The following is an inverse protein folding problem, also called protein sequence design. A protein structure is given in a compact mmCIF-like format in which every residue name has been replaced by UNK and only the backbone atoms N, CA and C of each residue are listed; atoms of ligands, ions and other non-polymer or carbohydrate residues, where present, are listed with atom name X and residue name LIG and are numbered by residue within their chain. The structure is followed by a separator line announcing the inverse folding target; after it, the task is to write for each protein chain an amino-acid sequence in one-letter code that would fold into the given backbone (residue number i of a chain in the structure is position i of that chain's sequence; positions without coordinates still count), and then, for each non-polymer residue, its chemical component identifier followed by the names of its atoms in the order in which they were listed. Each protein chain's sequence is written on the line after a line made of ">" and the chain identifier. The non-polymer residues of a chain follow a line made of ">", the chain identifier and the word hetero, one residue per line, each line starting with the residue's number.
data_IF_091041200303
#
_entry.id   IF_091041200303
#
_cell.length_a   1.000
_cell.length_b   1.000
_cell.length_c   1.000
_cell.angle_alpha   90.00
_cell.angle_beta   90.00
_cell.angle_gamma   90.00
#
_symmetry.space_group_name_H-M   'P 1'
#
loop_
_entity.id
_entity.type
_entity.pdbx_description
1 polymer ?
#
# COMPACT_ATOMS: atom_id res chain seq x y z
N UNK A 1 17.37 18.06 -25.78
CA UNK A 1 15.93 17.09 -25.70
C UNK A 1 14.61 17.85 -24.90
N UNK A 2 13.96 17.67 -25.14
CA UNK A 2 12.44 17.86 -23.94
C UNK A 2 12.49 16.48 -23.08
N UNK A 3 12.33 16.56 -21.43
CA UNK A 3 11.95 15.48 -20.89
C UNK A 3 10.12 15.55 -21.27
N UNK A 4 10.02 14.81 -20.75
CA UNK A 4 8.37 14.41 -20.70
C UNK A 4 8.01 13.50 -19.61
N UNK A 5 6.88 14.22 -18.98
CA UNK A 5 6.50 13.28 -18.21
C UNK A 5 4.80 13.41 -18.13
N UNK A 6 4.08 12.36 -17.67
CA UNK A 6 2.80 12.15 -18.10
C UNK A 6 1.88 12.33 -16.89
N UNK A 7 1.13 12.96 -16.78
CA UNK A 7 -0.52 12.89 -15.22
C UNK A 7 -1.30 12.88 -16.56
N UNK A 8 -2.33 12.10 -15.34
CA UNK A 8 -4.01 11.46 -15.96
C UNK A 8 -4.34 11.50 -14.48
N UNK A 9 -5.59 11.86 -14.63
CA UNK A 9 -6.70 11.76 -13.62
C UNK A 9 -7.96 10.79 -14.11
N UNK A 10 -8.27 9.67 -13.24
CA UNK A 10 -9.48 8.87 -13.59
C UNK A 10 -9.13 8.04 -14.77
N UNK A 11 -10.12 7.93 -15.78
CA UNK A 11 -9.61 7.32 -17.28
C UNK A 11 -8.65 7.83 -17.85
N UNK A 12 -8.04 9.04 -17.34
CA UNK A 12 -7.01 9.70 -17.97
C UNK A 12 -5.60 9.11 -16.95
N UNK A 13 -5.78 8.83 -16.23
CA UNK A 13 -4.72 8.19 -14.95
C UNK A 13 -4.31 6.87 -15.51
N UNK A 14 -5.18 6.02 -16.18
CA UNK A 14 -4.79 4.89 -17.10
C UNK A 14 -4.50 5.10 -18.55
N UNK A 15 -4.97 6.14 -19.30
CA UNK A 15 -4.48 6.58 -20.48
C UNK A 15 -3.23 7.12 -20.65
N UNK A 16 -2.79 7.64 -19.43
CA UNK A 16 -1.06 7.53 -19.72
C UNK A 16 -0.22 6.88 -19.12
N UNK A 17 -0.59 5.62 -18.52
CA UNK A 17 0.02 4.25 -18.86
C UNK A 17 -0.21 3.56 -19.96
N UNK A 18 -1.08 3.90 -20.74
CA UNK A 18 -1.66 3.15 -22.18
C UNK A 18 -0.53 3.31 -22.99
N UNK A 19 -0.54 5.28 -22.87
CA UNK A 19 0.40 6.20 -23.82
C UNK A 19 1.91 5.64 -23.70
N UNK A 20 2.28 5.92 -22.38
CA UNK A 20 3.73 5.08 -22.55
C UNK A 20 4.11 3.57 -22.49
N UNK A 21 2.80 2.71 -22.64
CA UNK A 21 3.40 1.45 -23.18
C UNK A 21 3.47 1.28 -24.66
N UNK A 22 2.55 2.15 -25.42
CA UNK A 22 2.71 2.37 -26.88
C UNK A 22 3.81 3.25 -27.26
N UNK A 23 4.66 4.16 -26.96
CA UNK A 23 5.46 4.72 -26.94
C UNK A 23 6.65 3.50 -26.48
N UNK A 24 6.88 2.86 -25.35
CA UNK A 24 7.95 1.96 -25.15
C UNK A 24 8.21 0.91 -26.47
N UNK A 25 6.56 0.24 -26.41
CA UNK A 25 6.69 -1.09 -27.26
C UNK A 25 6.43 -0.57 -28.80
N UNK A 26 6.06 0.68 -29.27
CA UNK A 26 6.45 1.28 -30.80
C UNK A 26 7.35 1.78 -30.99
N UNK A 27 8.75 1.90 -29.87
CA UNK A 27 9.89 2.62 -30.04
C UNK A 27 9.68 3.75 -30.60
N UNK A 28 8.14 4.47 -30.18
CA UNK A 28 7.96 5.97 -30.68
C UNK A 28 9.49 6.85 -30.49
N UNK A 29 10.50 6.94 -29.65
CA UNK A 29 11.52 7.54 -29.09
C UNK A 29 11.47 8.50 -28.53
N UNK A 30 9.62 8.91 -27.19
CA UNK A 30 9.51 9.75 -26.60
C UNK A 30 10.39 9.98 -25.51
N UNK A 31 10.80 10.78 -24.59
CA UNK A 31 11.64 10.97 -23.67
C UNK A 31 10.79 11.15 -22.64
N UNK A 32 10.01 10.62 -22.15
CA UNK A 32 9.40 9.49 -21.14
C UNK A 32 9.86 9.25 -20.20
N UNK A 33 9.88 10.22 -18.95
CA UNK A 33 10.69 9.80 -17.65
C UNK A 33 10.31 10.11 -16.22
N UNK A 34 8.46 10.13 -16.39
CA UNK A 34 8.07 9.58 -14.99
C UNK A 34 6.48 9.67 -15.70
N UNK A 35 5.40 8.53 -15.13
CA UNK A 35 4.31 8.50 -15.38
C UNK A 35 3.43 9.09 -13.52
N UNK A 36 2.50 9.63 -14.05
CA UNK A 36 1.86 10.12 -12.87
C UNK A 36 -0.10 9.83 -12.91
N UNK A 37 -0.21 8.76 -12.16
CA UNK A 37 -1.81 8.57 -12.33
C UNK A 37 -2.73 9.09 -10.65
N UNK A 38 -3.40 9.84 -11.21
CA UNK A 38 -3.78 10.32 -10.23
C UNK A 38 -5.88 9.77 -10.13
N UNK A 39 -6.61 8.84 -9.16
CA UNK A 39 -7.77 8.14 -8.83
C UNK A 39 -8.19 7.10 -9.99
N UNK A 40 -6.56 6.54 -10.36
CA UNK A 40 -6.87 6.12 -12.22
C UNK A 40 -7.74 5.04 -12.12
N UNK A 41 -8.58 4.41 -13.16
CA UNK A 41 -9.50 3.05 -13.71
C UNK A 41 -8.19 2.22 -13.77
N UNK A 42 -8.54 0.97 -14.26
CA UNK A 42 -8.13 -0.37 -14.50
C UNK A 42 -8.37 -0.97 -15.20
N UNK A 43 -9.84 -0.46 -16.21
CA UNK A 43 -10.66 -1.27 -17.37
C UNK A 43 -9.75 -2.31 -18.52
N UNK A 44 -8.44 -1.92 -18.66
CA UNK A 44 -7.85 -2.14 -19.83
C UNK A 44 -6.36 -3.28 -19.36
N UNK A 45 -6.27 -3.32 -17.50
CA UNK A 45 -5.22 -4.23 -16.92
C UNK A 45 -3.99 -3.33 -17.69
N UNK A 46 -3.69 -2.82 -18.08
CA UNK A 46 -2.15 -2.14 -18.77
C UNK A 46 -1.13 -2.19 -17.39
N UNK A 47 -0.04 -2.77 -17.68
CA UNK A 47 0.78 -3.55 -17.14
C UNK A 47 2.47 -1.98 -17.43
N UNK A 48 2.50 -1.22 -16.18
CA UNK A 48 3.70 -0.07 -16.22
C UNK A 48 4.97 -0.77 -15.88
N UNK A 49 6.14 -0.96 -16.56
CA UNK A 49 7.29 -1.52 -16.93
C UNK A 49 8.29 -0.65 -17.10
N UNK A 50 8.56 0.40 -17.85
CA UNK A 50 9.32 1.19 -18.17
C UNK A 50 9.72 2.45 -17.92
N UNK A 51 9.12 3.45 -16.80
CA UNK A 51 10.01 4.03 -16.35
C UNK A 51 9.01 4.16 -14.91
N UNK A 52 9.93 5.40 -13.86
CA UNK A 52 9.25 5.77 -13.09
C UNK A 52 7.86 6.09 -12.75
N UNK A 53 7.39 5.42 -11.90
CA UNK A 53 5.41 5.25 -11.55
C UNK A 53 4.81 6.09 -10.12
N UNK A 54 4.31 7.25 -9.92
CA UNK A 54 3.49 7.17 -9.12
C UNK A 54 1.86 6.96 -8.99
N UNK A 55 1.05 6.51 -8.43
CA UNK A 55 -0.04 6.53 -7.90
C UNK A 55 -0.58 7.85 -7.02
N UNK A 56 -1.48 8.36 -7.07
CA UNK A 56 -1.86 9.20 -5.81
C UNK A 56 -3.67 8.93 -5.76
N UNK A 57 -3.82 8.32 -4.59
CA UNK A 57 -5.69 7.79 -4.92
C UNK A 57 -5.90 7.62 -3.04
N UNK A 58 -7.04 8.45 -3.55
CA UNK A 58 -8.06 8.68 -2.41
C UNK A 58 -8.55 7.65 -1.15
N UNK A 59 -8.86 7.63 -0.14
CA UNK A 59 -9.38 6.74 0.62
C UNK A 59 -10.91 6.91 0.60
N UNK A 60 -11.21 7.95 0.06
CA UNK A 60 -13.21 8.60 0.17
C UNK A 60 -13.59 8.63 -1.51
N UNK A 61 -12.43 7.98 -2.35
CA UNK A 61 -12.82 8.15 -3.55
C UNK A 61 -14.33 7.08 -3.85
N UNK A 62 -15.20 8.11 -3.90
CA UNK A 62 -16.46 7.47 -4.56
C UNK A 62 -17.27 6.87 -5.81
N UNK A 63 -16.08 7.28 -6.67
CA UNK A 63 -16.33 7.90 -8.65
C UNK A 63 -15.56 5.84 -8.65
N UNK A 64 -14.49 6.20 -8.44
CA UNK A 64 -13.36 4.92 -8.46
C UNK A 64 -13.07 4.14 -6.98
N UNK A 65 -14.43 3.68 -6.81
CA UNK A 65 -13.97 3.09 -5.37
C UNK A 65 -13.92 1.53 -5.72
N UNK A 66 -13.71 0.75 -6.49
CA UNK A 66 -13.12 -0.47 -6.16
C UNK A 66 -14.28 -1.71 -6.01
N UNK A 67 -15.30 -1.04 -5.49
CA UNK A 67 -16.19 -1.85 -5.10
C UNK A 67 -17.35 -2.70 -6.20
N UNK A 68 -17.87 -1.88 -6.82
CA UNK A 68 -19.36 -1.68 -7.64
C UNK A 68 -18.97 -1.47 -9.55
N UNK A 69 -18.04 -0.90 -10.00
CA UNK A 69 -17.09 -0.58 -10.97
C UNK A 69 -15.85 -1.18 -11.69
N UNK A 70 -15.90 -2.35 -11.13
CA UNK A 70 -14.83 -3.69 -10.85
C UNK A 70 -13.74 -2.99 -11.59
N UNK A 71 -13.47 -1.51 -10.68
CA UNK A 71 -11.97 -0.96 -10.91
C UNK A 71 -11.45 -0.63 -9.76
N UNK A 72 -9.99 -1.37 -9.47
CA UNK A 72 -9.17 -1.27 -8.18
C UNK A 72 -7.56 -0.73 -8.66
N UNK A 73 -7.57 0.58 -8.26
CA UNK A 73 -6.57 1.51 -8.53
C UNK A 73 -4.74 0.94 -8.35
N UNK A 74 -5.19 -0.08 -6.86
CA UNK A 74 -4.48 -0.55 -6.24
C UNK A 74 -3.63 -1.56 -7.36
N UNK A 75 -4.38 -2.43 -8.25
CA UNK A 75 -3.54 -3.50 -9.55
C UNK A 75 -2.70 -2.65 -10.44
N UNK A 76 -3.16 -0.89 -10.53
CA UNK A 76 -1.80 -0.13 -11.55
C UNK A 76 -0.56 -0.33 -10.89
N UNK A 77 -0.23 0.43 -9.67
CA UNK A 77 0.52 0.20 -9.18
C UNK A 77 1.28 -1.58 -8.32
N UNK A 78 0.37 -2.07 -8.39
CA UNK A 78 1.26 -3.56 -7.96
C UNK A 78 1.76 -4.46 -9.20
N UNK A 79 1.15 -3.89 -10.29
CA UNK A 79 1.47 -4.90 -11.30
C UNK A 79 2.80 -3.90 -12.10
N UNK A 80 2.82 -2.78 -11.83
CA UNK A 80 3.56 -1.41 -11.99
C UNK A 80 5.34 -2.56 -11.89
N UNK A 81 6.23 -1.77 -12.45
CA UNK A 81 7.41 -2.42 -12.23
C UNK A 81 8.14 -1.03 -11.26
N UNK A 82 9.27 -1.48 -10.57
CA UNK A 82 10.24 -0.46 -9.46
C UNK A 82 10.85 0.49 -10.07
N UNK A 83 10.98 1.54 -10.03
CA UNK A 83 10.93 2.84 -9.19
C UNK A 83 9.38 2.56 -9.05
N UNK A 84 8.50 2.56 -7.84
CA UNK A 84 6.99 2.72 -7.90
C UNK A 84 6.42 3.49 -6.62
N UNK A 85 5.60 4.38 -6.35
CA UNK A 85 4.72 4.44 -5.33
C UNK A 85 3.52 4.96 -5.68
N UNK A 86 2.59 4.78 -4.05
CA UNK A 86 1.60 4.90 -4.37
C UNK A 86 1.53 6.01 -2.73
N UNK A 87 0.86 7.04 -3.21
CA UNK A 87 0.29 7.80 -2.21
C UNK A 87 -1.46 7.95 -1.58
N UNK A 88 -1.73 7.30 -0.72
CA UNK A 88 -2.97 7.02 -0.38
C UNK A 88 -3.42 7.85 0.49
N UNK A 89 -4.41 8.75 0.56
CA UNK A 89 -4.81 10.14 0.95
C UNK A 89 -5.99 9.70 1.80
N UNK A 90 -5.65 9.55 3.27
CA UNK A 90 -7.26 9.98 4.19
C UNK A 90 -7.97 10.96 3.92
N UNK A 91 -9.20 10.77 3.58
CA UNK A 91 -10.40 11.66 3.34
C UNK A 91 -10.52 12.06 1.89
N UNK A 92 -9.26 11.84 0.73
CA UNK A 92 -9.70 12.17 -0.20
C UNK A 92 -10.66 12.03 -1.73
N UNK A 93 -11.22 12.61 -1.83
CA UNK A 93 -12.81 11.76 -2.63
C UNK A 93 -11.45 11.78 -4.34
N UNK A 94 -12.93 11.25 -5.32
CA UNK A 94 -12.28 11.18 -6.48
C UNK A 94 -12.21 13.01 -7.63
N UNK A 95 -13.11 13.67 -6.80
CA UNK A 95 -13.34 15.01 -7.82
C UNK A 95 -12.41 16.06 -7.30
N UNK A 96 -12.32 16.00 -6.19
CA UNK A 96 -11.28 17.36 -5.74
C UNK A 96 -9.81 17.37 -5.93
N UNK A 97 -9.58 16.53 -6.92
CA UNK A 97 -8.13 16.72 -7.81
C UNK A 97 -8.47 16.90 -8.82
N UNK A 98 -9.42 17.66 -9.14
CA UNK A 98 -9.50 18.73 -10.54
C UNK A 98 -10.13 20.20 -10.27
N UNK A 99 -10.02 20.99 -11.08
CA UNK A 99 -10.33 22.19 -10.84
C UNK A 99 -11.64 22.16 -11.94
N UNK A 100 -12.36 21.37 -12.44
CA UNK A 100 -13.58 21.45 -13.03
C UNK A 100 -15.36 21.80 -12.19
N UNK A 101 -15.81 22.52 -12.78
CA UNK A 101 -16.94 23.17 -12.03
C UNK A 101 -17.75 22.44 -12.36
N UNK A 102 -18.21 21.39 -13.34
CA UNK A 102 -18.94 20.17 -13.17
C UNK A 102 -18.72 19.26 -12.15
N UNK A 103 -17.60 18.95 -11.86
CA UNK A 103 -17.25 18.17 -11.20
C UNK A 103 -17.22 18.46 -9.52
N UNK A 104 -17.24 19.76 -9.33
CA UNK A 104 -16.83 20.44 -7.78
C UNK A 104 -18.53 21.03 -7.16
N UNK A 105 -19.18 20.58 -8.50
CA UNK A 105 -20.55 21.22 -7.87
C UNK A 105 -21.17 20.64 -6.77
N UNK A 106 -21.89 20.85 -5.84
CA UNK A 106 -22.60 20.22 -5.09
C UNK A 106 -23.31 18.61 -5.30
N UNK A 107 -23.91 18.95 -6.09
CA UNK A 107 -24.29 18.09 -6.87
C UNK A 107 -23.65 16.60 -7.44
N UNK A 108 -22.37 17.19 -7.86
CA UNK A 108 -21.73 15.85 -8.50
C UNK A 108 -20.84 15.54 -7.63
N UNK A 109 -20.51 16.25 -6.51
CA UNK A 109 -19.24 15.60 -5.55
C UNK A 109 -19.85 14.12 -5.15
N UNK A 110 -18.76 13.40 -5.20
CA UNK A 110 -19.08 11.93 -5.12
C UNK A 110 -19.07 11.46 -3.77
N UNK A 111 -18.54 12.28 -2.62
CA UNK A 111 -18.90 12.37 -1.21
C UNK A 111 -18.91 13.33 -0.36
N UNK A 112 -19.97 13.07 0.29
CA UNK A 112 -20.09 14.66 1.02
C UNK A 112 -19.94 14.70 2.82
N UNK A 113 -19.11 13.20 3.03
CA UNK A 113 -18.25 13.65 4.45
C UNK A 113 -17.28 14.63 4.94
N UNK A 114 -18.16 15.09 6.15
CA UNK A 114 -17.20 16.00 6.79
C UNK A 114 -15.82 15.94 7.02
N UNK A 115 -15.41 14.42 7.21
CA UNK A 115 -13.83 14.05 7.21
C UNK A 115 -12.76 14.12 5.79
N UNK A 116 -13.55 14.52 5.19
CA UNK A 116 -13.26 15.11 3.55
C UNK A 116 -12.26 16.01 3.31
N UNK A 117 -11.43 16.35 3.44
CA UNK A 117 -9.90 17.30 3.69
C UNK A 117 -10.32 18.14 2.21
N UNK A 118 -10.19 19.41 1.97
CA UNK A 118 -9.85 20.48 1.73
C UNK A 118 -10.22 20.23 0.26
N UNK A 119 -10.90 21.40 -0.94
CA UNK A 119 -10.51 21.21 -2.59
C UNK A 119 -8.92 21.33 -2.39
N UNK A 120 -8.00 22.50 -1.75
CA UNK A 120 -6.96 23.44 -1.38
C UNK A 120 -6.29 22.19 -1.48
N UNK A 121 -6.32 21.05 -0.01
CA UNK A 121 -5.22 20.29 0.06
C UNK A 121 -5.65 18.99 -0.81
N UNK A 122 -6.47 18.33 -1.47
CA UNK A 122 -6.61 17.51 -2.92
C UNK A 122 -5.40 18.01 -3.79
N UNK A 123 -5.74 19.49 -4.36
CA UNK A 123 -4.96 19.78 -5.17
C UNK A 123 -3.06 20.39 -4.34
N UNK A 124 -3.21 20.54 -3.74
CA UNK A 124 -1.89 20.31 -2.64
C UNK A 124 -0.67 19.38 -2.99
N UNK A 125 -1.71 18.18 -2.73
CA UNK A 125 -1.25 17.20 -2.58
C UNK A 125 -0.75 16.20 -3.78
N UNK A 126 -1.75 16.65 -5.19
CA UNK A 126 -1.16 16.10 -6.51
C UNK A 126 -0.14 16.89 -6.86
N UNK A 127 -0.19 18.12 -6.63
CA UNK A 127 0.65 19.12 -7.22
C UNK A 127 2.11 18.76 -6.55
N UNK A 128 2.09 18.55 -5.70
CA UNK A 128 3.01 18.33 -4.21
C UNK A 128 4.15 17.14 -5.24
N UNK A 129 3.50 15.87 -4.86
CA UNK A 129 4.43 14.53 -5.11
C UNK A 129 3.84 14.29 -6.95
N UNK A 130 3.66 14.99 -7.62
CA UNK A 130 3.87 15.11 -9.41
C UNK A 130 5.28 15.82 -9.27
N UNK A 131 5.16 16.98 -8.84
CA UNK A 131 6.50 18.17 -8.93
C UNK A 131 7.67 17.46 -8.25
N UNK A 132 7.66 16.91 -7.14
CA UNK A 132 8.49 16.44 -6.63
C UNK A 132 9.26 15.09 -7.58
N UNK A 133 8.60 14.26 -8.11
CA UNK A 133 8.65 13.29 -9.37
C UNK A 133 9.41 13.44 -10.14
N UNK A 134 8.80 14.64 -10.66
CA UNK A 134 9.24 15.00 -12.12
C UNK A 134 10.88 16.16 -11.69
N UNK A 135 10.88 16.59 -10.69
CA UNK A 135 11.96 17.58 -10.39
C UNK A 135 13.56 16.38 -10.01
N UNK A 136 12.77 15.16 -9.56
CA UNK A 136 14.00 14.34 -9.06
C UNK A 136 14.01 13.48 -10.44
N UNK A 137 13.30 13.06 -11.68
CA UNK A 137 13.28 12.53 -12.55
C UNK A 137 14.49 13.72 -14.27
N UNK A 138 13.43 14.60 -13.98
CA UNK A 138 14.17 15.55 -15.12
C UNK A 138 15.10 16.48 -14.89
N UNK A 139 15.67 16.67 -13.28
CA UNK A 139 17.07 16.85 -13.03
C UNK A 139 17.87 16.28 -12.17
N UNK A 140 17.53 15.00 -12.13
CA UNK A 140 18.10 14.33 -11.37
C UNK A 140 18.35 14.44 -9.85
N UNK A 141 17.83 15.24 -9.13
CA UNK A 141 17.49 15.59 -8.34
C UNK A 141 17.50 14.95 -6.78
N UNK A 142 18.44 13.87 -6.57
CA UNK A 142 18.39 12.52 -5.36
C UNK A 142 17.66 13.09 -4.37
N UNK A 143 17.86 14.17 -3.96
CA UNK A 143 17.28 14.91 -2.52
C UNK A 143 15.82 14.49 -2.69
N UNK A 144 15.17 14.66 -3.67
CA UNK A 144 13.86 14.29 -3.84
C UNK A 144 13.10 12.94 -3.53
N UNK A 145 14.37 11.87 -3.63
CA UNK A 145 13.76 10.56 -2.95
C UNK A 145 13.01 10.41 -1.31
N UNK A 146 13.65 11.50 -0.89
CA UNK A 146 12.61 11.46 0.39
C UNK A 146 11.25 11.56 0.45
N UNK A 147 10.89 12.04 -0.51
CA UNK A 147 9.09 12.06 -0.71
C UNK A 147 8.42 10.85 -0.97
N UNK A 148 9.43 9.87 -1.32
CA UNK A 148 8.44 8.48 -1.74
C UNK A 148 9.02 7.57 -0.40
N UNK A 149 10.29 7.48 -0.57
CA UNK A 149 10.81 6.52 0.39
C UNK A 149 11.38 6.40 2.02
N UNK A 150 11.14 7.94 2.08
CA UNK A 150 11.60 8.40 3.46
C UNK A 150 10.67 9.30 4.43
N UNK A 151 9.12 8.92 4.07
CA UNK A 151 8.15 9.40 4.83
C UNK A 151 7.76 10.83 4.84
N UNK A 152 8.42 11.58 4.27
CA UNK A 152 8.65 12.88 3.95
C UNK A 152 7.61 13.87 3.00
N UNK A 153 7.22 14.94 3.49
CA UNK A 153 6.01 15.42 2.36
C UNK A 153 6.53 16.67 1.90
N UNK A 154 5.74 16.88 0.58
CA UNK A 154 6.21 18.13 -0.08
C UNK A 154 5.76 19.26 0.89
N UNK A 155 6.25 20.79 1.05
CA UNK A 155 5.60 21.44 1.31
C UNK A 155 4.72 22.12 1.43
N UNK A 156 4.14 21.93 0.07
CA UNK A 156 2.64 21.73 -0.02
C UNK A 156 1.68 21.03 0.79
N UNK A 157 1.90 19.55 1.35
CA UNK A 157 1.59 19.05 1.72
C UNK A 157 0.98 19.36 3.21
N UNK A 158 -0.62 19.16 3.54
CA UNK A 158 -0.66 19.70 5.44
C UNK A 158 -0.42 18.17 5.97
N UNK A 159 0.12 18.92 7.26
CA UNK A 159 0.94 17.77 7.83
C UNK A 159 -0.73 17.07 8.94
N UNK A 160 -1.89 17.83 8.79
CA UNK A 160 -3.17 17.48 9.31
C UNK A 160 -3.38 16.23 8.81
N UNK A 161 -3.28 15.91 7.07
CA UNK A 161 -4.04 14.80 6.52
C UNK A 161 -2.72 13.55 6.70
N UNK A 162 -3.89 12.68 6.72
CA UNK A 162 -3.41 11.59 7.48
C UNK A 162 -2.67 10.65 6.04
N UNK A 163 -1.13 10.47 5.62
CA UNK A 163 -0.82 9.86 4.14
C UNK A 163 -0.54 8.60 4.17
N UNK A 164 -0.52 7.27 3.75
CA UNK A 164 -0.05 6.13 3.71
C UNK A 164 1.08 6.05 2.39
N UNK A 165 2.37 6.08 2.78
CA UNK A 165 3.19 5.60 1.62
C UNK A 165 3.67 4.49 1.31
N UNK A 166 3.35 4.01 0.16
CA UNK A 166 3.29 2.59 -0.61
C UNK A 166 4.95 3.15 -1.29
N UNK A 167 6.06 1.96 -1.26
CA UNK A 167 6.76 2.28 -2.55
C UNK A 167 7.47 1.35 -2.67
N UNK A 168 8.11 0.71 -3.56
CA UNK A 168 8.92 -0.56 -4.03
C UNK A 168 10.78 -0.22 -4.88
N UNK A 169 11.27 -0.15 -4.28
CA UNK A 169 12.79 0.14 -4.81
C UNK A 169 13.09 -0.49 -6.18
N UNK A 170 13.84 -0.67 -6.95
CA UNK A 170 14.17 -1.33 -8.01
C UNK A 170 15.51 -2.32 -7.80
N UNK A 171 16.08 -2.04 -6.54
CA UNK A 171 17.04 -2.74 -6.27
C UNK A 171 16.73 -3.62 -4.84
N UNK A 172 15.88 -4.74 -5.02
CA UNK A 172 15.31 -5.76 -3.67
C UNK A 172 16.20 -7.17 -3.83
N UNK A 173 15.95 -7.30 -2.77
CA UNK A 173 16.16 -8.71 -2.68
C UNK A 173 14.67 -9.24 -1.67
N UNK A 174 13.89 -9.74 -2.43
CA UNK A 174 12.84 -10.59 -1.40
C UNK A 174 12.73 -11.92 -0.94
N UNK A 175 12.37 -11.48 0.69
CA UNK A 175 12.47 -12.79 1.47
C UNK A 175 11.42 -13.43 1.51
N UNK A 176 10.10 -12.77 1.66
CA UNK A 176 9.06 -13.58 1.56
C UNK A 176 8.12 -12.37 0.96
N UNK A 177 7.17 -13.09 0.12
CA UNK A 177 6.03 -12.68 -0.51
C UNK A 177 4.65 -13.19 -0.56
N UNK A 178 4.55 -14.16 0.54
CA UNK A 178 3.68 -14.86 0.77
C UNK A 178 2.79 -16.03 -0.34
N UNK A 179 3.88 -15.96 -1.51
CA UNK A 179 3.03 -16.42 -2.52
C UNK A 179 3.39 -18.03 -3.07
N UNK A 180 4.04 -18.45 -2.09
CA UNK A 180 4.49 -20.22 -2.13
C UNK A 180 3.70 -20.89 -1.46
N UNK A 181 3.25 -22.21 -1.74
CA UNK A 181 3.48 -22.60 -3.65
C UNK A 181 3.08 -21.56 -4.76
N UNK A 182 3.07 -21.68 -5.48
CA UNK A 182 2.26 -20.65 -6.68
C UNK A 182 0.54 -21.65 -6.56
N UNK A 183 -0.01 -20.54 -6.90
CA UNK A 183 -1.61 -20.32 -6.83
C UNK A 183 -2.16 -21.59 -7.68
N UNK A 184 -2.76 -22.61 -7.04
CA UNK A 184 -3.19 -23.90 -7.74
C UNK A 184 -4.66 -23.68 -7.37
N UNK A 185 -5.60 -23.26 -8.64
CA UNK A 185 -6.87 -22.67 -8.49
C UNK A 185 -7.77 -24.52 -8.66
N UNK A 186 -7.16 -25.55 -8.28
CA UNK A 186 -7.30 -27.10 -8.46
C UNK A 186 -7.58 -27.22 -7.03
N UNK A 187 -7.04 -26.99 -5.69
CA UNK A 187 -6.71 -26.76 -4.54
C UNK A 187 -7.81 -25.66 -3.62
N UNK A 188 -8.47 -26.49 -2.80
CA UNK A 188 -9.53 -25.38 -1.51
C UNK A 188 -8.00 -24.09 -0.91
N UNK A 189 -8.59 -23.04 -1.42
CA UNK A 189 -7.70 -22.10 -0.85
C UNK A 189 -7.37 -22.12 0.77
N UNK A 190 -8.28 -22.16 1.95
CA UNK A 190 -7.84 -22.30 2.90
C UNK A 190 -6.52 -23.73 2.83
N UNK A 191 -6.77 -24.71 2.56
CA UNK A 191 -5.45 -25.46 2.38
C UNK A 191 -4.09 -25.32 1.61
N UNK A 192 -4.23 -24.05 1.05
CA UNK A 192 -3.49 -23.40 0.16
C UNK A 192 -2.39 -22.62 0.74
N UNK A 193 -3.61 -21.55 1.57
CA UNK A 193 -3.36 -20.67 2.60
C UNK A 193 -2.48 -21.64 3.52
N UNK A 194 -3.13 -21.92 4.48
CA UNK A 194 -2.21 -23.46 5.42
C UNK A 194 -0.52 -23.83 4.74
N UNK A 195 -0.71 -23.87 3.56
CA UNK A 195 0.87 -24.89 2.96
C UNK A 195 1.81 -23.21 2.66
N UNK A 196 0.95 -21.75 1.87
CA UNK A 196 1.62 -20.76 2.17
C UNK A 196 2.25 -20.14 3.38
N UNK A 197 1.92 -20.73 4.48
CA UNK A 197 2.66 -20.07 5.73
C UNK A 197 3.91 -20.97 6.60
N UNK A 198 4.39 -21.96 5.63
CA UNK A 198 5.61 -22.84 5.66
C UNK A 198 6.58 -23.03 5.52
N UNK A 199 7.06 -22.07 4.26
CA UNK A 199 8.31 -21.34 3.64
C UNK A 199 8.13 -20.42 2.79
N UNK A 200 9.12 -19.24 3.04
CA UNK A 200 9.26 -17.70 2.22
C UNK A 200 9.83 -18.20 0.91
N UNK A 201 9.44 -17.21 0.30
CA UNK A 201 10.24 -17.20 -1.56
C UNK A 201 11.59 -17.72 -1.53
N UNK A 202 12.27 -17.87 -0.41
CA UNK A 202 13.85 -18.35 -0.49
C UNK A 202 14.04 -19.67 -0.23
N UNK A 203 12.59 -20.35 0.17
CA UNK A 203 12.44 -21.62 0.09
C UNK A 203 13.05 -21.92 1.46
N UNK A 204 12.99 -20.98 2.57
CA UNK A 204 13.12 -21.34 4.24
C UNK A 204 12.44 -21.65 4.82
N UNK A 205 12.33 -22.27 6.01
CA UNK A 205 11.51 -21.94 6.83
C UNK A 205 10.55 -20.71 7.31
N UNK A 206 9.40 -20.73 7.80
CA UNK A 206 8.73 -20.32 8.69
C UNK A 206 7.78 -20.76 9.79
N UNK A 207 7.87 -20.12 10.87
CA UNK A 207 7.81 -20.53 11.91
C UNK A 207 6.58 -19.14 13.01
N UNK A 208 5.63 -19.71 13.37
CA UNK A 208 5.16 -18.91 14.48
C UNK A 208 4.61 -19.83 15.59
N UNK A 209 4.54 -18.35 16.74
CA UNK A 209 4.77 -18.91 18.00
C UNK A 209 3.71 -17.97 18.65
N UNK A 210 2.30 -18.77 19.41
CA UNK A 210 1.34 -17.56 19.83
C UNK A 210 -0.05 -16.76 18.77
N UNK A 211 0.83 -16.91 17.95
CA UNK A 211 -0.28 -16.62 16.91
C UNK A 211 -1.36 -17.04 17.04
N UNK A 212 -2.79 -16.16 16.82
CA UNK A 212 -3.88 -16.96 16.84
C UNK A 212 -4.51 -16.69 15.24
N UNK A 213 -5.73 -17.79 15.32
CA UNK A 213 -6.15 -17.96 13.65
C UNK A 213 -6.70 -17.02 13.75
N UNK A 214 -6.63 -15.81 12.43
CA UNK A 214 -7.16 -14.97 11.72
C UNK A 214 -8.63 -15.07 11.78
N UNK A 215 -9.35 -13.53 11.52
CA UNK A 215 -10.97 -14.07 11.79
C UNK A 215 -11.32 -14.14 10.36
N UNK A 216 -11.26 -15.35 9.88
CA UNK A 216 -12.17 -15.73 8.54
C UNK A 216 -14.03 -15.49 8.54
N UNK A 217 -14.49 -15.36 9.50
CA UNK A 217 -15.65 -14.90 9.64
C UNK A 217 -16.09 -14.04 9.17
N UNK A 218 -16.10 -12.77 8.33
CA UNK A 218 -16.50 -12.15 8.35
C UNK A 218 -16.60 -11.96 6.02
N UNK A 219 -18.08 -12.19 5.99
CA UNK A 219 -19.10 -12.45 4.82
C UNK A 219 -19.32 -10.74 4.86
N UNK A 220 -19.31 -9.96 4.95
CA UNK A 220 -19.62 -8.25 4.30
C UNK A 220 -18.82 -8.09 2.74
N UNK A 221 -19.74 -8.68 1.81
CA UNK A 221 -18.68 -9.35 0.84
C UNK A 221 -18.99 -7.75 -0.31
N UNK A 222 -17.78 -6.78 0.27
CA UNK A 222 -17.88 -5.60 -0.06
C UNK A 222 -16.69 -5.21 -0.35
N UNK A 223 -15.90 -5.01 0.75
CA UNK A 223 -14.72 -4.30 1.07
C UNK A 223 -13.13 -4.54 0.97
N UNK A 224 -12.95 -5.70 0.57
CA UNK A 224 -11.49 -6.46 0.13
C UNK A 224 -11.92 -7.34 -0.76
N UNK A 225 -13.26 -8.26 -0.64
CA UNK A 225 -13.82 -8.89 -1.74
C UNK A 225 -13.90 -8.90 -3.10
N UNK A 226 -14.14 -7.39 -3.71
CA UNK A 226 -14.73 -7.44 -4.37
C UNK A 226 -13.44 -6.38 -5.46
N UNK A 227 -12.38 -6.44 -4.92
CA UNK A 227 -10.79 -6.18 -5.50
C UNK A 227 -10.45 -6.80 -6.60
N UNK A 228 -10.37 -8.09 -6.92
CA UNK A 228 -10.25 -8.95 -7.89
C UNK A 228 -10.86 -9.79 -8.00
N UNK A 229 -10.84 -10.56 -9.46
CA UNK A 229 -10.98 -11.81 -9.83
C UNK A 229 -10.60 -12.75 -9.29
N UNK A 230 -11.42 -13.99 -8.21
CA UNK A 230 -11.01 -15.20 -8.37
C UNK A 230 -10.75 -15.36 -6.45
N UNK A 231 -11.81 -15.11 -5.65
CA UNK A 231 -12.13 -16.17 -4.59
C UNK A 231 -10.73 -16.19 -3.32
N UNK A 232 -9.89 -14.91 -3.16
CA UNK A 232 -9.26 -14.86 -2.40
C UNK A 232 -8.33 -13.18 -1.75
N UNK A 233 -9.60 -12.94 -0.75
CA UNK A 233 -9.89 -11.44 -0.55
C UNK A 233 -9.63 -11.35 0.84
N UNK A 234 -8.35 -11.08 0.81
CA UNK A 234 -7.52 -10.54 2.56
C UNK A 234 -7.70 -9.05 2.57
N UNK A 235 -7.01 -8.43 1.06
CA UNK A 235 -6.23 -7.47 0.37
C UNK A 235 -7.14 -6.89 -0.54
N UNK A 236 -6.74 -5.09 -0.94
CA UNK A 236 -6.98 -4.54 -1.99
C UNK A 236 -6.16 -4.81 -2.98
N UNK A 237 -4.82 -5.39 -2.52
CA UNK A 237 -3.37 -5.28 -3.73
C UNK A 237 -3.55 -6.94 -4.24
N UNK A 238 -2.88 -6.93 -5.21
CA UNK A 238 -3.05 -7.96 -6.06
C UNK A 238 -2.57 -9.03 -5.09
N UNK A 239 -1.43 -9.23 -4.69
CA UNK A 239 -0.85 -9.97 -3.89
C UNK A 239 -2.13 -10.90 -2.68
N UNK A 240 -1.80 -12.10 -2.36
CA UNK A 240 -2.21 -12.74 -1.09
C UNK A 240 -2.07 -11.90 0.28
N UNK A 241 -0.29 -12.09 0.71
CA UNK A 241 0.09 -11.69 1.74
C UNK A 241 0.18 -12.82 2.77
N UNK A 242 -0.32 -12.03 4.04
CA UNK A 242 -0.21 -12.88 4.95
C UNK A 242 -1.05 -11.97 5.92
N UNK A 243 -2.43 -12.82 6.48
CA UNK A 243 -2.63 -12.08 7.84
C UNK A 243 -2.26 -12.81 8.80
N UNK A 244 -1.71 -11.85 10.10
CA UNK A 244 -1.47 -12.41 10.87
C UNK A 244 -2.41 -11.79 12.49
N UNK A 245 -2.58 -12.15 13.22
CA UNK A 245 -3.52 -12.07 14.41
C UNK A 245 -2.65 -12.69 15.71
N UNK A 246 -3.17 -11.89 17.08
CA UNK A 246 -2.69 -12.50 18.36
C UNK A 246 -3.56 -12.21 19.29
N UNK A 247 -3.54 -12.62 20.07
CA UNK A 247 -4.79 -12.31 21.32
C UNK A 247 -4.03 -11.80 22.60
N UNK A 248 -2.82 -12.47 22.86
CA UNK A 248 -1.88 -11.93 23.48
C UNK A 248 -0.54 -11.62 23.45
N UNK A 249 0.18 -10.70 23.83
CA UNK A 249 1.81 -9.93 24.08
C UNK A 249 2.89 -11.06 23.72
N UNK A 250 3.21 -11.52 22.96
CA UNK A 250 4.69 -11.80 23.06
C UNK A 250 4.71 -13.02 21.87
N UNK A 251 3.47 -13.15 21.51
CA UNK A 251 3.68 -13.68 19.95
C UNK A 251 4.73 -13.04 18.70
N UNK A 252 4.81 -14.74 17.57
CA UNK A 252 6.26 -14.50 17.19
C UNK A 252 5.58 -14.71 15.93
N UNK A 253 5.89 -14.29 14.75
CA UNK A 253 6.29 -14.57 13.29
C UNK A 253 8.19 -14.88 12.95
N UNK A 254 8.14 -15.92 12.63
CA UNK A 254 9.70 -16.01 11.89
C UNK A 254 10.11 -16.27 10.44
N UNK A 255 10.74 -16.15 9.95
CA UNK A 255 11.47 -16.25 8.80
C UNK A 255 12.85 -16.53 8.10
N UNK A 256 13.02 -17.16 8.65
CA UNK A 256 14.37 -17.65 7.93
C UNK A 256 15.25 -17.70 6.78
N UNK A 257 16.58 -17.31 7.03
CA UNK A 257 17.20 -17.06 5.47
C UNK A 257 18.41 -18.65 5.45
N UNK A 258 19.14 -19.00 4.16
CA UNK A 258 20.45 -18.98 4.59
C UNK A 258 21.22 -17.81 4.56
N UNK A 259 22.46 -18.46 5.15
CA UNK A 259 23.08 -16.86 5.14
C UNK A 259 23.35 -15.68 3.98
N UNK A 260 22.81 -14.96 4.46
CA UNK A 260 22.55 -14.19 3.85
C UNK A 260 23.05 -12.20 3.87
N UNK A 261 23.98 -12.13 2.88
CA UNK A 261 24.79 -10.83 2.91
C UNK A 261 23.70 -9.87 2.69
N UNK A 262 23.26 -8.85 3.60
CA UNK A 262 22.67 -7.74 3.60
C UNK A 262 23.69 -6.63 3.51
N UNK A 263 25.01 -6.41 3.63
CA UNK A 263 25.15 -5.18 3.84
C UNK A 263 25.35 -4.23 2.68
N UNK A 264 24.99 -4.93 1.51
CA UNK A 264 24.71 -3.72 0.27
C UNK A 264 23.74 -2.90 -0.02
N UNK A 265 22.10 -3.33 1.27
CA UNK A 265 21.02 -2.86 0.79
C UNK A 265 20.74 -1.69 1.61
N UNK A 266 20.22 -0.77 1.77
CA UNK A 266 19.97 0.03 3.47
C UNK A 266 18.89 0.06 4.50
N UNK A 267 17.89 -0.50 3.62
CA UNK A 267 16.86 -0.88 4.40
C UNK A 267 16.42 -2.55 5.00
N UNK A 268 15.85 -2.73 5.28
CA UNK A 268 14.78 -4.04 5.12
C UNK A 268 13.15 -3.29 5.60
N UNK A 269 12.53 -3.80 4.76
CA UNK A 269 11.74 -3.16 3.97
C UNK A 269 10.07 -4.19 4.25
N UNK A 270 8.79 -3.94 4.19
CA UNK A 270 7.78 -4.45 4.21
C UNK A 270 6.67 -3.85 4.33
N UNK A 271 5.42 -4.31 3.76
CA UNK A 271 4.08 -3.65 3.65
C UNK A 271 3.68 -4.48 4.62
N UNK A 272 2.56 -3.27 5.26
CA UNK A 272 1.69 -3.33 6.78
C UNK A 272 0.60 -2.66 6.36
N UNK A 273 -0.65 -3.21 7.20
CA UNK A 273 -2.00 -2.49 7.45
C UNK A 273 -2.15 -3.54 8.63
N UNK A 274 -3.04 -2.63 9.24
CA UNK A 274 -4.49 -3.26 10.48
C UNK A 274 -5.49 -3.63 9.26
N UNK A 275 -6.04 -4.94 10.13
CA UNK A 275 -7.50 -5.30 9.11
C UNK A 275 -8.18 -4.67 9.37
N UNK A 276 -9.00 -4.16 8.71
CA UNK A 276 -10.19 -3.59 8.91
C UNK A 276 -11.43 -4.16 9.42
N UNK A 277 -12.08 -3.94 10.02
CA UNK A 277 -13.32 -5.00 10.75
C UNK A 277 -12.67 -5.46 11.79
N UNK A 278 -11.21 -5.88 11.92
CA UNK A 278 -10.87 -6.42 13.28
C UNK A 278 -11.16 -6.54 14.69
N UNK A 279 -11.92 -7.11 15.26
CA UNK A 279 -11.95 -6.84 16.77
C UNK A 279 -11.32 -6.75 18.06
N UNK A 280 -9.88 -7.54 17.48
CA UNK A 280 -8.77 -6.98 17.65
C UNK A 280 -7.45 -6.25 17.45
N UNK A 281 -8.48 -5.40 17.10
CA UNK A 281 -7.59 -3.71 16.56
C UNK A 281 -8.28 -2.67 17.30
N UNK A 282 -7.48 -2.23 18.35
CA UNK A 282 -8.55 -1.36 18.68
C UNK A 282 -9.00 -0.04 18.30
N UNK A 283 -10.07 0.91 17.99
CA UNK A 283 -10.75 1.52 16.82
C UNK A 283 -10.00 2.91 17.53
N UNK A 284 -9.48 3.06 16.14
CA UNK A 284 -8.73 4.95 16.08
C UNK A 284 -7.54 4.21 16.45
N UNK A 285 -7.05 3.28 16.99
CA UNK A 285 -5.46 3.43 17.69
C UNK A 285 -4.41 2.47 16.90
N UNK A 286 -2.82 3.20 16.77
CA UNK A 286 -2.56 2.43 15.67
C UNK A 286 -2.04 1.49 16.17
N UNK A 287 -1.56 0.08 15.62
CA UNK A 287 -1.09 -1.08 15.39
C UNK A 287 0.56 -0.60 15.76
N UNK A 288 1.29 -1.66 15.97
CA UNK A 288 2.66 -1.96 16.08
C UNK A 288 3.50 -2.81 16.88
N UNK A 289 4.56 -3.18 16.29
CA UNK A 289 5.48 -4.33 16.75
C UNK A 289 7.10 -4.51 16.28
N UNK A 290 7.51 -4.91 16.82
CA UNK A 290 9.31 -5.23 17.20
C UNK A 290 9.54 -6.18 15.36
N UNK A 291 10.64 -5.84 14.79
CA UNK A 291 11.53 -6.35 13.71
C UNK A 291 12.89 -6.40 14.44
N UNK A 292 13.37 -8.31 14.57
CA UNK A 292 14.19 -8.05 14.97
C UNK A 292 15.22 -9.13 13.49
N UNK A 293 16.69 -8.46 13.83
CA UNK A 293 17.34 -8.96 13.01
C UNK A 293 18.28 -10.23 13.51
N UNK A 294 18.35 -11.48 13.02
CA UNK A 294 19.41 -12.39 14.05
C UNK A 294 20.76 -12.97 12.90
N UNK A 295 22.20 -12.76 13.07
CA UNK A 295 23.24 -13.15 12.47
C UNK A 295 23.53 -15.08 12.83
N UNK A 296 24.38 -15.38 11.66
CA UNK A 296 24.66 -16.99 12.19
C UNK A 296 25.28 -17.22 13.32
N UNK A 297 25.87 -16.42 13.97
CA UNK A 297 26.87 -16.17 15.31
C UNK A 297 25.57 -15.63 16.35
N UNK A 298 24.01 -15.85 16.45
CA UNK A 298 23.79 -15.46 17.09
C UNK A 298 23.23 -14.04 17.77
N UNK A 299 24.12 -13.20 16.96
CA UNK A 299 24.02 -11.64 17.75
C UNK A 299 22.47 -11.18 16.52
N UNK A 300 21.78 -10.35 17.38
CA UNK A 300 20.54 -9.54 17.09
C UNK A 300 20.22 -8.27 17.62
N UNK A 301 19.76 -7.44 16.75
CA UNK A 301 19.21 -6.28 16.77
C UNK A 301 17.64 -6.17 17.00
N UNK A 302 17.01 -5.19 17.09
CA UNK A 302 15.78 -5.18 17.28
C UNK A 302 15.52 -3.81 17.31
N UNK A 303 14.05 -3.24 16.42
CA UNK A 303 14.04 -1.82 15.91
C UNK A 303 12.32 -2.18 16.13
N UNK A 304 11.17 -1.18 16.60
CA UNK A 304 10.04 -0.89 16.59
C UNK A 304 9.86 -0.02 15.44
N UNK A 305 8.69 -0.81 14.80
CA UNK A 305 7.89 -0.55 13.33
C UNK A 305 7.52 1.37 13.87
N UNK A 306 6.83 1.46 14.81
CA UNK A 306 6.94 2.79 14.41
C UNK A 306 7.98 4.01 14.86
N UNK A 307 9.07 3.17 15.34
CA UNK A 307 10.44 4.22 15.34
C UNK A 307 10.50 5.26 14.12
N UNK A 308 10.08 4.60 12.49
CA UNK A 308 9.96 5.53 11.14
C UNK A 308 8.76 5.37 10.82
N UNK A 309 7.68 5.16 11.26
CA UNK A 309 6.36 5.75 10.64
C UNK A 309 5.65 4.82 11.73
N UNK A 310 3.88 4.64 11.83
CA UNK A 310 3.11 4.43 12.69
C UNK A 310 2.68 3.68 11.44
N UNK A 311 1.65 2.11 11.89
CA UNK A 311 0.40 1.65 11.48
C UNK A 311 -0.91 2.16 11.66
N UNK A 312 -1.20 3.08 10.86
CA UNK A 312 -2.76 3.52 11.44
C UNK A 312 -3.76 2.61 11.40
N UNK A 313 -4.95 3.02 12.20
CA UNK A 313 -6.15 2.54 12.54
C UNK A 313 -6.81 2.78 10.64
N UNK A 314 -7.08 1.79 9.48
CA UNK A 314 -7.83 1.85 8.54
C UNK A 314 -8.66 2.77 8.53
N UNK A 315 -9.34 4.13 7.27
CA UNK A 315 -9.67 4.83 7.16
C UNK A 315 -11.41 4.21 7.13
N UNK A 316 -12.32 4.56 7.93
CA UNK A 316 -13.49 4.51 7.75
C UNK A 316 -14.29 5.02 7.20
N UNK A 317 -14.61 4.39 5.95
CA UNK A 317 -15.82 5.65 4.82
C UNK A 317 -17.01 5.54 5.50
N UNK A 318 -17.78 6.97 5.17
CA UNK A 318 -19.20 6.90 5.69
C UNK A 318 -20.10 7.22 4.66
N UNK A 319 -19.78 6.74 3.63
CA UNK A 319 -20.84 7.17 2.39
C UNK A 319 -22.09 6.12 2.56
N UNK A 320 -22.66 7.36 2.49
CA UNK A 320 -24.19 6.39 2.46
C UNK A 320 -24.87 6.21 1.43
N UNK A 321 -26.26 5.83 1.20
CA UNK A 321 -27.07 5.32 0.33
C UNK A 321 -26.92 6.48 -1.27
N UNK A 322 -26.99 5.93 -2.23
CA UNK A 322 -26.99 6.79 -3.73
C UNK A 322 -27.90 7.90 -3.69
N UNK A 323 -28.03 9.05 -3.65
CA UNK A 323 -29.26 10.17 -3.44
C UNK A 323 -29.52 10.63 -4.89
N UNK A 324 -28.55 10.59 -5.64
CA UNK A 324 -28.96 10.78 -7.43
C UNK A 324 -29.08 9.48 -8.52
N UNK A 325 -30.13 10.10 -9.11
CA UNK A 325 -30.15 8.90 -10.36
C UNK A 325 -28.72 8.91 -11.51
N UNK A 326 -28.45 8.29 -12.16
CA UNK A 326 -26.86 8.85 -12.79
C UNK A 326 -27.44 10.12 -13.54
N UNK A 327 -26.61 11.26 -13.65
CA UNK A 327 -26.63 11.86 -14.73
C UNK A 327 -25.05 11.30 -14.83
N UNK A 328 -24.73 10.89 -16.57
CA UNK A 328 -23.50 9.69 -17.00
C UNK A 328 -22.43 10.30 -15.94
N UNK A 329 -21.78 9.17 -15.24
CA UNK A 329 -20.77 8.61 -14.90
C UNK A 329 -20.26 9.53 -13.01
N UNK A 330 -21.11 9.82 -12.54
CA UNK A 330 -20.65 10.16 -10.72
C UNK A 330 -22.52 9.92 -10.09
N UNK A 331 -21.86 9.30 -8.64
CA UNK A 331 -23.02 8.46 -8.25
C UNK A 331 -22.57 9.66 -6.75
N UNK A 332 -23.84 10.69 -6.82
CA UNK A 332 -23.68 11.00 -5.05
C UNK A 332 -23.98 10.75 -4.23
N UNK A 333 -22.97 10.43 -3.45
CA UNK A 333 -23.21 9.88 -1.59
C UNK A 333 -23.46 11.02 -0.56
N UNK A 334 -24.57 10.98 0.11
CA UNK A 334 -24.76 12.26 1.07
C UNK A 334 -24.63 11.82 2.53
N UNK A 335 -24.29 12.20 3.25
CA UNK A 335 -24.04 12.12 4.60
C UNK A 335 -25.87 11.91 4.64
N UNK A 336 -26.03 10.86 5.92
CA UNK A 336 -27.66 11.07 6.43
C UNK A 336 -27.49 10.54 7.45
N UNK A 337 -27.97 11.39 8.52
CA UNK A 337 -27.80 11.56 9.99
C UNK A 337 -28.52 10.35 10.75
N UNK A 338 -29.58 9.26 10.12
CA UNK A 338 -29.82 8.03 10.42
C UNK A 338 -29.14 6.89 9.96
N UNK A 339 -28.39 6.54 9.36
CA UNK A 339 -27.34 5.16 8.73
C UNK A 339 -26.06 5.26 9.39
N UNK A 340 -25.71 4.26 9.98
CA UNK A 340 -24.35 3.70 10.56
C UNK A 340 -23.50 3.90 9.57
N UNK A 341 -22.30 3.99 10.05
CA UNK A 341 -21.02 4.00 9.14
C UNK A 341 -20.93 3.21 8.17
N UNK A 342 -20.25 3.31 7.33
CA UNK A 342 -20.77 2.38 6.20
C UNK A 342 -19.48 1.54 5.74
N UNK A 343 -19.09 0.60 6.75
CA UNK A 343 -17.66 -0.30 7.04
C UNK A 343 -17.77 -0.80 5.57
N UNK A 344 -18.72 -1.19 4.62
CA UNK A 344 -18.44 -1.87 3.40
C UNK A 344 -17.93 -1.43 2.21
N UNK A 345 -17.08 0.39 2.46
CA UNK A 345 -16.72 0.42 1.55
C UNK A 345 -15.65 1.49 1.80
N UNK A 346 -14.96 0.99 2.76
CA UNK A 346 -13.24 0.98 3.59
C UNK A 346 -12.45 0.15 3.12
N UNK A 347 -11.42 0.31 3.22
CA UNK A 347 -10.23 -0.54 2.63
C UNK A 347 -9.22 -0.87 3.67
N UNK A 348 -8.48 -2.04 4.32
CA UNK A 348 -7.23 -1.82 4.61
C UNK A 348 -6.24 -1.99 3.31
N UNK A 349 -5.10 -0.59 3.61
CA UNK A 349 -4.47 -0.62 2.32
C UNK A 349 -3.33 -0.61 3.15
N UNK A 350 -2.04 -1.35 2.56
CA UNK A 350 -0.62 -1.41 3.04
C UNK A 350 -0.31 -0.51 2.45
N UNK A 351 0.68 -0.01 3.87
CA UNK A 351 1.86 0.96 3.97
C UNK A 351 2.97 0.47 4.13
N UNK A 352 4.39 0.99 3.30
CA UNK A 352 5.48 0.60 3.33
C UNK A 352 6.22 1.05 4.80
N UNK A 353 6.78 0.20 5.04
CA UNK A 353 7.87 0.28 6.64
C UNK A 353 8.96 -0.06 5.82
N UNK A 354 10.13 1.15 6.06
CA UNK A 354 11.01 0.88 5.57
C UNK A 354 12.28 0.94 6.84
N UNK A 355 12.71 -0.13 7.46
CA UNK A 355 13.63 0.19 9.16
C UNK A 355 15.15 0.26 8.29
N UNK A 356 16.13 1.65 8.64
CA UNK A 356 17.48 0.92 8.16
C UNK A 356 17.84 0.41 9.09
N UNK A 357 19.34 -0.73 8.06
CA UNK A 357 19.75 -1.79 9.09
C UNK A 357 20.92 -0.56 9.71
N UNK A 358 21.24 0.20 9.45
CA UNK A 358 22.16 1.12 10.18
C UNK A 358 21.72 1.25 11.94
N UNK A 359 20.45 0.98 11.85
CA UNK A 359 19.49 1.47 13.17
C UNK A 359 19.61 0.06 14.69
N UNK A 360 19.73 -0.96 13.63
CA UNK A 360 20.27 -2.32 13.85
C UNK A 360 21.24 -2.73 14.21
N UNK A 361 22.57 -1.84 13.55
CA UNK A 361 24.18 -1.88 13.98
C UNK A 361 24.07 -0.89 14.76
N UNK A 362 23.56 0.55 15.12
CA UNK A 362 23.57 0.92 16.10
C UNK A 362 23.18 0.36 17.79
N UNK A 363 21.80 -0.27 17.38
CA UNK A 363 21.28 -1.30 18.41
C UNK A 363 22.26 -2.20 18.93
N UNK A 364 23.04 -2.99 18.15
CA UNK A 364 24.38 -3.98 18.13
C UNK A 364 25.63 -3.87 17.25
N UNK A 365 26.02 -2.84 17.66
CA UNK A 365 27.11 -3.14 16.50
C UNK A 365 27.97 -4.60 16.42
N UNK A 366 28.22 -5.20 16.89
CA UNK A 366 28.12 -7.06 16.65
C UNK A 366 26.87 -7.59 15.74
N UNK A 367 26.33 -7.39 15.33
CA UNK A 367 25.16 -7.77 14.74
C UNK A 367 26.10 -8.13 13.34
N UNK A 368 26.17 -8.76 12.18
CA UNK A 368 26.97 -9.08 10.81
C UNK A 368 26.03 -9.24 10.38
N UNK A 369 25.38 -7.99 9.30
CA UNK A 369 24.66 -8.26 7.89
C UNK A 369 25.18 -8.64 7.08
N UNK A 370 26.32 -9.46 7.03
CA UNK A 370 26.60 -10.15 6.01
C UNK A 370 26.39 -11.58 6.02
N UNK A 371 25.70 -12.14 6.90
CA UNK A 371 25.41 -13.17 7.38
C UNK A 371 24.26 -13.16 8.02
N UNK A 372 23.29 -12.58 7.93
CA UNK A 372 21.79 -12.97 8.48
C UNK A 372 21.39 -13.99 8.29
N UNK A 373 20.09 -14.44 9.64
CA UNK A 373 19.90 -15.78 9.26
C UNK A 373 18.45 -15.82 9.09
N UNK A 374 17.83 -14.80 10.02
CA UNK A 374 16.24 -15.00 10.27
C UNK A 374 15.89 -12.98 10.44
N UNK A 375 14.37 -13.57 10.12
CA UNK A 375 14.11 -11.98 10.71
C UNK A 375 12.84 -12.30 11.54
N UNK A 376 12.40 -11.81 12.15
CA UNK A 376 11.27 -12.27 13.61
C UNK A 376 10.84 -10.83 13.54
N UNK A 377 9.62 -10.93 13.31
CA UNK A 377 8.00 -9.90 13.84
C UNK A 377 8.01 -10.59 15.40
N UNK A 378 7.89 -9.32 16.27
CA UNK A 378 7.43 -9.57 17.84
C UNK A 378 6.47 -9.00 18.28
N UNK A 379 5.27 -9.36 18.58
CA UNK A 379 4.16 -9.05 18.39
C UNK A 379 4.17 -8.74 20.48
N UNK A 380 4.68 -7.53 20.91
CA UNK A 380 4.87 -7.22 22.45
C UNK A 380 4.57 -6.18 22.39
N UNK A 381 4.16 -4.94 21.87
CA UNK A 381 3.64 -3.85 21.71
C UNK A 381 2.39 -3.49 22.47
N UNK A 382 1.44 -4.25 21.60
CA UNK A 382 -0.11 -4.58 21.69
C UNK A 382 -0.38 -5.41 22.40
N UNK A 383 -1.79 -5.98 23.43
CA UNK A 383 -2.17 -7.37 23.99
C UNK A 383 -2.75 -7.77 22.50
N UNK A 384 -3.48 -7.29 21.68
CA UNK A 384 -3.93 -7.93 20.53
C UNK A 384 -3.81 -7.03 18.87
N UNK A 385 -3.92 -7.94 18.22
CA UNK A 385 -4.57 -7.12 17.12
C UNK A 385 -4.00 -8.18 15.67
N UNK A 386 -4.61 -7.68 14.36
CA UNK A 386 -4.93 -8.26 13.45
C UNK A 386 -4.30 -7.18 12.32
N UNK A 387 -3.03 -8.08 11.92
CA UNK A 387 -2.48 -7.05 10.81
C UNK A 387 -2.49 -7.77 9.34
N UNK A 388 -2.44 -6.94 8.36
CA UNK A 388 -1.88 -7.66 6.73
C UNK A 388 -0.24 -7.48 7.05
N UNK A 389 0.54 -8.71 6.40
CA UNK A 389 1.64 -8.14 5.71
C UNK A 389 2.09 -8.61 4.62
N UNK A 390 3.04 -7.73 3.50
CA UNK A 390 2.94 -8.66 2.31
C UNK A 390 4.91 -7.66 1.95
N UNK A 391 5.42 -8.67 1.19
CA UNK A 391 6.92 -8.54 0.58
C UNK A 391 8.27 -8.07 1.72
N UNK A 392 8.33 -9.05 2.63
CA UNK A 392 9.87 -8.90 3.14
C UNK A 392 10.49 -8.90 2.14
N UNK A 393 11.48 -8.01 2.45
CA UNK A 393 12.76 -7.57 1.53
C UNK A 393 13.79 -6.13 1.85
N UNK A 394 14.77 -6.99 1.84
CA UNK A 394 16.20 -6.02 1.80
C UNK A 394 15.81 -4.91 0.74
N UNK A 395 15.73 -3.80 0.64
CA UNK A 395 16.15 -3.02 -0.38
C UNK A 395 17.56 -1.77 -0.39
N UNK A 396 17.57 -0.78 -1.13
CA UNK A 396 18.39 0.30 -1.20
C UNK A 396 17.42 1.59 -0.58
#
# INVERSE_FOLDING_TARGET
>A
MSFIGLIGHSRGGEGVVAAQQLNFSGGLGHQIKAVVSIAPTNFQDFVHDSTPYLVIYGSSDGDVSGINDGVNPFLLYDRAKPPKSLIFVYGAIHNRFSTNPDWLSLDSIDNDDARIISEADHQNIAKGYALTLFERHFRNQLAFDIFFNHYERPTSVPTSVEILHLYQDPVTQVVDDFEQPASDTTVPLAQQLASRARTNKLGKPVSASGLSIPDLTFVNSLTETGLSRISLTSFVDEGAGALIAWNSSGATYNTDLSPTDASAFQVLSFRVTQRLGSTRNPANAPQDFFVRLTDTSSQSAVIQASSVTNIPFPFIRHDHFAVHPPAAGSRRFVDHPRLADNPDRSKSVLKTVRLRLDDFKANNPRLNLSALRRISFEFRQTSTGEIAVDDIEFSL
#
